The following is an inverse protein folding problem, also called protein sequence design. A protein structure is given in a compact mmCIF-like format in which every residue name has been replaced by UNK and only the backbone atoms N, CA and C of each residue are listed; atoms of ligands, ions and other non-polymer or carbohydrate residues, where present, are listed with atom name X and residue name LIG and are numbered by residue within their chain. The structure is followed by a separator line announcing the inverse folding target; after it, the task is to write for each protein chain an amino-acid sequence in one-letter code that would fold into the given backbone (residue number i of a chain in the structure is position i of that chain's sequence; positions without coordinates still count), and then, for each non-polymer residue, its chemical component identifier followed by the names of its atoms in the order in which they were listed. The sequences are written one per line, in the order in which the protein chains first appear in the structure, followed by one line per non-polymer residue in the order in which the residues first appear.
data_IF_762603525803
#
_entry.id   IF_762603525803
#
_cell.length_a   1.000
_cell.length_b   1.000
_cell.length_c   1.000
_cell.angle_alpha   90.00
_cell.angle_beta   90.00
_cell.angle_gamma   90.00
#
_symmetry.space_group_name_H-M   'P 1'
#
loop_
_entity.id
_entity.type
_entity.pdbx_description
1 polymer ?
#
# COMPACT_ATOMS: atom_id res chain seq x y z
N UNK A 1 25.50 -13.06 -4.09
CA UNK A 1 23.78 -13.28 -4.48
C UNK A 1 23.43 -12.34 -3.51
N UNK A 2 22.72 -11.47 -3.98
CA UNK A 2 21.74 -10.92 -3.58
C UNK A 2 20.35 -10.97 -3.18
N UNK A 3 19.97 -11.03 -1.85
CA UNK A 3 18.43 -11.54 -1.58
C UNK A 3 17.41 -10.64 -2.29
N UNK A 4 15.90 -11.00 -2.26
CA UNK A 4 15.25 -9.89 -2.90
C UNK A 4 14.85 -8.94 -1.61
N UNK A 5 15.59 -8.75 -0.33
CA UNK A 5 15.97 -7.34 0.60
C UNK A 5 16.53 -6.71 -0.03
N UNK A 6 17.70 -7.09 -0.31
CA UNK A 6 18.58 -5.69 -0.97
C UNK A 6 18.26 -5.17 -1.97
N UNK A 7 16.91 -5.51 -2.71
CA UNK A 7 16.29 -4.61 -3.91
C UNK A 7 15.05 -4.04 -3.94
N UNK A 8 14.54 -3.69 -2.51
CA UNK A 8 13.96 -2.77 -1.65
C UNK A 8 13.95 -1.10 -2.05
N UNK A 9 13.57 -0.19 -2.34
CA UNK A 9 14.16 1.09 -1.97
C UNK A 9 14.19 1.55 -0.87
N UNK A 10 14.97 1.79 -0.09
CA UNK A 10 15.51 2.57 1.22
C UNK A 10 14.11 3.47 1.96
N UNK A 11 14.01 3.48 2.60
CA UNK A 11 12.38 3.88 2.98
C UNK A 11 12.38 5.28 3.39
N UNK A 12 13.46 5.80 4.08
CA UNK A 12 13.86 7.36 4.43
C UNK A 12 13.89 8.06 2.47
N UNK A 13 14.50 7.45 1.96
CA UNK A 13 14.25 7.90 0.43
C UNK A 13 13.38 8.00 -0.58
N UNK A 14 12.47 6.93 -0.48
CA UNK A 14 11.12 6.38 -0.29
C UNK A 14 9.98 7.20 0.09
N UNK A 15 9.74 7.87 1.20
CA UNK A 15 8.64 8.78 2.16
C UNK A 15 9.01 10.19 1.21
N UNK A 16 10.44 10.54 1.41
CA UNK A 16 10.17 11.83 1.01
C UNK A 16 10.37 12.01 -0.56
N UNK A 17 10.38 11.07 -1.25
CA UNK A 17 9.61 10.88 -2.23
C UNK A 17 8.10 10.98 -2.69
N UNK A 18 7.33 9.90 -1.82
CA UNK A 18 6.29 10.29 -1.85
C UNK A 18 5.87 11.23 -1.28
N UNK A 19 6.38 12.18 -0.49
CA UNK A 19 5.60 13.84 -0.10
C UNK A 19 5.48 14.84 -1.29
N UNK A 20 6.70 14.74 -2.61
CA UNK A 20 6.89 15.52 -3.10
C UNK A 20 5.71 15.04 -4.16
N UNK A 21 4.85 13.88 -4.45
CA UNK A 21 3.71 13.42 -5.16
C UNK A 21 2.91 14.17 -4.92
N UNK A 22 2.16 14.81 -5.95
CA UNK A 22 1.00 15.10 -4.96
C UNK A 22 -0.13 14.43 -5.32
N UNK A 23 -0.33 13.49 -5.84
CA UNK A 23 -0.96 12.34 -5.83
C UNK A 23 -1.02 11.33 -4.93
N UNK A 24 0.28 11.63 -3.80
CA UNK A 24 0.22 10.56 -2.62
C UNK A 24 -0.16 10.97 -1.90
N UNK A 25 0.42 12.79 -1.76
CA UNK A 25 0.59 13.77 -0.58
C UNK A 25 -1.11 13.70 -0.73
N UNK A 26 -1.83 14.02 -1.17
CA UNK A 26 -3.84 14.27 -1.23
C UNK A 26 -4.15 13.45 -0.62
N UNK A 27 -3.82 12.38 -0.07
CA UNK A 27 -4.24 10.75 -0.16
C UNK A 27 -4.63 11.01 1.90
N UNK A 28 -5.64 11.58 2.52
CA UNK A 28 -6.35 11.90 3.83
C UNK A 28 -7.10 10.65 4.18
N UNK A 29 -6.84 10.38 5.27
CA UNK A 29 -8.12 9.84 5.80
C UNK A 29 -9.57 10.65 5.99
N UNK A 30 -10.97 9.47 5.17
CA UNK A 30 -12.14 10.59 5.99
C UNK A 30 -12.77 10.38 6.75
N UNK A 31 -13.35 11.13 7.85
CA UNK A 31 -13.95 10.90 9.00
C UNK A 31 -14.45 9.81 9.10
N UNK A 32 -14.98 9.24 8.59
CA UNK A 32 -15.51 7.37 8.57
C UNK A 32 -14.41 6.41 8.79
N UNK A 33 -13.03 6.78 8.21
CA UNK A 33 -12.07 5.78 7.92
C UNK A 33 -11.02 6.09 9.39
N UNK A 34 -10.95 7.85 9.66
CA UNK A 34 -10.57 8.24 11.21
C UNK A 34 -11.59 7.27 12.50
N UNK A 35 -12.78 7.12 12.39
CA UNK A 35 -13.85 6.94 13.36
C UNK A 35 -13.38 5.08 13.58
N UNK A 36 -13.43 4.70 12.32
CA UNK A 36 -12.66 3.50 12.50
C UNK A 36 -11.88 3.13 13.32
N UNK A 37 -10.26 3.83 12.69
CA UNK A 37 -9.69 3.86 13.60
C UNK A 37 -9.32 3.74 15.16
N UNK A 38 -10.47 4.93 15.43
CA UNK A 38 -10.55 4.74 16.65
C UNK A 38 -11.23 3.56 17.68
N UNK A 39 -12.34 3.02 16.41
CA UNK A 39 -12.60 2.09 17.05
C UNK A 39 -12.40 0.49 17.11
N UNK A 40 -11.14 0.78 16.89
CA UNK A 40 -10.37 -0.57 16.69
C UNK A 40 -8.98 -0.42 16.98
N UNK A 41 -8.39 -1.39 17.69
CA UNK A 41 -7.17 -1.91 18.03
C UNK A 41 -6.25 -2.12 16.76
N UNK A 42 -4.75 -1.52 17.19
CA UNK A 42 -3.82 -1.07 16.29
C UNK A 42 -3.84 -2.90 15.45
N UNK A 43 -3.89 -3.79 16.51
CA UNK A 43 -3.41 -5.07 16.23
C UNK A 43 -4.55 -5.66 14.87
N UNK A 44 -5.63 -5.25 15.32
CA UNK A 44 -7.15 -5.41 14.13
C UNK A 44 -6.73 -4.63 13.04
N UNK A 45 -6.59 -3.73 12.76
CA UNK A 45 -5.88 -2.84 11.85
C UNK A 45 -5.16 -3.48 10.72
N UNK A 46 -3.98 -3.95 11.60
CA UNK A 46 -2.37 -4.86 10.97
C UNK A 46 -3.21 -5.78 10.44
N UNK A 47 -4.20 -6.91 10.88
CA UNK A 47 -4.99 -8.28 10.52
C UNK A 47 -5.62 -7.39 9.13
N UNK A 48 -6.40 -6.54 9.63
CA UNK A 48 -7.23 -6.30 7.88
C UNK A 48 -6.27 -5.49 7.17
N UNK A 49 -4.97 -5.28 7.25
CA UNK A 49 -4.22 -4.71 6.33
C UNK A 49 -3.43 -6.08 5.54
N UNK A 50 -3.09 -7.15 6.62
CA UNK A 50 -2.52 -8.63 5.94
C UNK A 50 -3.53 -9.31 4.90
N UNK A 51 -4.63 -9.52 5.21
CA UNK A 51 -5.95 -10.10 5.19
C UNK A 51 -6.03 -9.11 3.21
N UNK A 52 -6.05 -7.76 3.02
CA UNK A 52 -6.11 -6.93 2.08
C UNK A 52 -4.81 -7.70 1.33
N UNK A 53 -3.74 -6.87 1.78
CA UNK A 53 -2.07 -7.68 0.85
C UNK A 53 -2.42 -9.24 0.49
N UNK A 54 -2.64 -9.88 1.08
CA UNK A 54 -2.43 -11.29 0.86
C UNK A 54 -3.96 -11.65 -0.94
N UNK A 55 -4.87 -10.73 -0.16
CA UNK A 55 -6.48 -11.40 -1.22
C UNK A 55 -6.12 -10.63 -2.59
N UNK A 56 -5.72 -9.47 -2.42
CA UNK A 56 -5.74 -8.40 -3.13
C UNK A 56 -4.12 -8.01 -4.01
N UNK A 57 -2.99 -8.16 -3.70
CA UNK A 57 -2.06 -8.19 -3.80
C UNK A 57 -0.62 -9.30 -4.20
N UNK A 58 -0.82 -9.79 -3.24
CA UNK A 58 0.30 -10.76 -3.23
C UNK A 58 0.47 -11.77 -4.60
N UNK A 59 -0.54 -12.01 -5.16
CA UNK A 59 -0.34 -12.54 -6.87
C UNK A 59 0.65 -11.94 -7.69
N UNK A 60 1.24 -12.30 -8.18
CA UNK A 60 2.43 -12.11 -9.38
C UNK A 60 1.38 -11.56 -10.55
N UNK A 61 0.07 -11.92 -10.34
CA UNK A 61 -0.79 -10.79 -12.00
C UNK A 61 -1.99 -11.01 -11.24
N UNK A 62 -2.64 -9.97 -10.16
CA UNK A 62 -3.73 -9.75 -9.81
C UNK A 62 -4.57 -9.54 -10.19
N UNK A 63 -5.88 -9.98 -10.43
CA UNK A 63 -6.89 -9.48 -10.92
C UNK A 63 -7.54 -7.66 -11.04
N UNK A 64 -7.16 -7.01 -12.11
CA UNK A 64 -7.35 -5.77 -11.88
C UNK A 64 -6.47 -5.24 -11.43
N UNK A 65 -5.19 -5.60 -11.91
CA UNK A 65 -4.07 -4.91 -11.16
C UNK A 65 -3.90 -3.41 -11.72
N UNK A 66 -3.48 -2.55 -10.77
CA UNK A 66 -4.20 -0.95 -10.85
C UNK A 66 -5.31 -0.77 -10.40
N UNK A 67 -6.32 -1.71 -10.16
CA UNK A 67 -7.65 -0.99 -9.73
C UNK A 67 -8.18 -1.77 -8.18
N UNK A 68 -7.02 -2.84 -7.99
CA UNK A 68 -6.78 -3.80 -6.65
C UNK A 68 -7.92 -3.62 -5.42
N UNK A 69 -7.21 -1.93 -5.04
CA UNK A 69 -8.02 -1.23 -3.83
C UNK A 69 -8.92 -0.29 -3.85
N UNK A 70 -9.70 -0.03 -3.49
CA UNK A 70 -10.67 0.79 -3.83
C UNK A 70 -9.87 2.08 -3.48
N UNK A 71 -10.81 3.57 -3.39
CA UNK A 71 -9.91 4.83 -3.07
C UNK A 71 -10.21 4.99 -1.55
N UNK A 72 -11.80 4.77 -0.80
CA UNK A 72 -12.34 5.00 0.49
C UNK A 72 -12.93 3.91 1.39
N UNK A 73 -13.49 3.69 2.44
CA UNK A 73 -14.42 2.71 2.73
C UNK A 73 -13.39 1.65 3.92
N UNK A 74 -12.21 2.12 4.40
CA UNK A 74 -11.30 1.53 5.15
C UNK A 74 -9.93 1.77 4.96
N UNK A 75 -9.55 2.17 6.07
CA UNK A 75 -8.44 3.06 6.52
C UNK A 75 -7.28 2.50 5.69
N UNK A 76 -7.18 1.46 5.81
CA UNK A 76 -6.39 0.60 5.11
C UNK A 76 -5.81 1.28 3.61
N UNK A 77 -6.66 1.13 2.83
CA UNK A 77 -6.77 1.39 1.21
C UNK A 77 -6.52 3.17 1.13
N UNK A 78 -7.02 4.21 2.00
CA UNK A 78 -6.27 5.24 1.97
C UNK A 78 -4.47 5.52 2.44
N UNK A 79 -4.23 4.55 3.13
CA UNK A 79 -2.93 4.13 3.33
C UNK A 79 -2.32 3.17 2.23
N UNK A 80 -2.33 2.73 1.59
CA UNK A 80 -2.06 1.98 0.52
C UNK A 80 -1.64 2.99 -0.51
N UNK A 81 -2.72 3.84 -1.08
CA UNK A 81 -2.41 4.47 -1.48
C UNK A 81 -1.50 5.73 -1.79
N UNK A 82 -1.29 6.45 -0.52
CA UNK A 82 -0.50 7.22 0.50
C UNK A 82 0.78 6.83 -0.02
N UNK A 83 0.95 5.50 0.53
CA UNK A 83 2.15 4.70 0.40
C UNK A 83 2.58 4.03 -1.08
N UNK A 84 1.33 4.11 -1.89
CA UNK A 84 1.39 3.30 -3.35
C UNK A 84 2.20 2.15 -3.16
N UNK A 85 1.02 1.35 -2.15
CA UNK A 85 1.40 0.18 -2.24
C UNK A 85 0.11 -0.33 -2.49
N UNK A 86 -0.52 0.34 -3.24
CA UNK A 86 -2.28 -0.29 -3.49
C UNK A 86 -2.33 -1.16 -4.95
N UNK A 87 -1.03 -1.29 -5.52
CA UNK A 87 -1.09 -2.47 -7.05
C UNK A 87 0.30 -2.72 -7.29
N UNK A 88 0.49 -3.98 -7.60
CA UNK A 88 1.50 -4.24 -8.56
C UNK A 88 2.55 -3.52 -9.46
N UNK A 89 2.14 -2.58 -9.86
CA UNK A 89 2.88 -1.23 -10.93
C UNK A 89 3.28 -0.07 -9.73
N UNK A 90 2.32 0.15 -8.68
CA UNK A 90 2.99 1.18 -7.71
C UNK A 90 4.06 0.54 -6.68
N UNK A 91 4.12 -1.28 -6.18
CA UNK A 91 5.14 -1.48 -5.49
C UNK A 91 6.61 -1.55 -6.33
N UNK A 92 6.35 -1.84 -7.92
CA UNK A 92 7.41 -1.85 -8.87
C UNK A 92 7.77 -0.67 -8.67
N UNK A 93 7.16 0.80 -9.26
CA UNK A 93 7.12 2.12 -9.51
C UNK A 93 8.15 2.42 -8.10
N UNK A 94 7.48 2.51 -6.75
CA UNK A 94 8.41 3.25 -5.53
C UNK A 94 8.83 2.24 -4.82
N UNK A 95 8.19 1.15 -4.69
CA UNK A 95 9.65 0.02 -3.82
C UNK A 95 10.53 -0.83 -4.40
N UNK A 96 10.25 -0.81 -5.37
CA UNK A 96 11.36 -1.70 -6.24
C UNK A 96 11.01 -3.15 -6.27
N UNK A 97 9.82 -3.56 -5.48
CA UNK A 97 9.20 -4.86 -5.98
C UNK A 97 8.52 -5.35 -6.69
N UNK A 98 9.26 -6.17 -7.80
CA UNK A 98 8.97 -6.41 -9.19
C UNK A 98 7.35 -6.78 -9.71
N UNK A 99 6.51 -6.54 -10.61
CA UNK A 99 5.47 -7.32 -10.63
C UNK A 99 5.90 -8.71 -11.71
N UNK A 100 4.56 -9.43 -11.43
CA UNK A 100 4.70 -10.89 -12.70
C UNK A 100 5.90 -12.12 -12.04
N UNK A 101 6.63 -11.45 -10.60
CA UNK A 101 7.41 -12.29 -10.33
C UNK A 101 6.66 -13.36 -8.79
N UNK A 102 6.92 -14.14 -8.63
CA UNK A 102 5.90 -15.06 -7.00
C UNK A 102 7.59 -15.16 -6.71
#
# INVERSE_FOLDING_TARGET
MRTTRDRMRDLDNLFAALERSAFRKRQQLADRDAALLDAKTRAQIVQHARKIVRQRLAAADPANDGKQTPWRGHPVFTAQHATATCCRKCLAKWHYIPAGVD
#
